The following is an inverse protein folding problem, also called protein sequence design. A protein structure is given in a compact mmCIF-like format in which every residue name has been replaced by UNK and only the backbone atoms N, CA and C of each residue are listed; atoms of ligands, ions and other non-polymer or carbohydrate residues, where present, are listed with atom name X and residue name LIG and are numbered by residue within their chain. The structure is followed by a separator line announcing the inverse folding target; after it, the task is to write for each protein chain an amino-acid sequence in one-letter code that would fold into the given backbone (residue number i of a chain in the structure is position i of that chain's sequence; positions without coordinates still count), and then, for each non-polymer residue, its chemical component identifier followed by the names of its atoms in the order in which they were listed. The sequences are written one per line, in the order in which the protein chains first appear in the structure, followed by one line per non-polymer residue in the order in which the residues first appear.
data_IF_293657901666
#
_entry.id   IF_293657901666
#
_cell.length_a   1.000
_cell.length_b   1.000
_cell.length_c   1.000
_cell.angle_alpha   90.00
_cell.angle_beta   90.00
_cell.angle_gamma   90.00
#
_symmetry.space_group_name_H-M   'P 1'
#
loop_
_entity.id
_entity.type
_entity.pdbx_description
1 polymer ?
#
# COMPACT_ATOMS: atom_id res chain seq x y z
N UNK A 1 15.64 9.82 -3.29
CA UNK A 1 15.29 8.24 -2.16
C UNK A 1 14.20 8.19 -1.33
N UNK A 2 13.47 6.95 -1.75
CA UNK A 2 11.94 6.39 -1.11
C UNK A 2 12.16 6.88 0.10
N UNK A 3 11.46 8.05 1.09
CA UNK A 3 11.31 7.52 2.80
C UNK A 3 10.39 6.87 3.22
N UNK A 4 10.40 5.93 3.79
CA UNK A 4 9.71 4.71 4.06
C UNK A 4 9.34 5.41 5.55
N UNK A 5 8.02 5.70 5.60
CA UNK A 5 7.96 6.33 7.05
C UNK A 5 7.28 4.79 7.65
N UNK A 6 7.95 4.66 8.73
CA UNK A 6 6.97 3.24 9.56
C UNK A 6 6.33 4.07 10.65
N UNK A 7 4.47 3.93 10.75
CA UNK A 7 4.53 4.11 11.37
C UNK A 7 2.95 3.01 12.07
N UNK A 8 1.96 2.57 12.57
CA UNK A 8 1.20 1.07 12.67
C UNK A 8 0.56 0.77 11.77
N UNK A 9 0.35 1.37 10.85
CA UNK A 9 -0.40 1.48 9.18
C UNK A 9 0.25 -0.02 8.73
N UNK A 10 -0.92 -0.33 8.22
CA UNK A 10 -0.98 -1.65 8.03
C UNK A 10 -1.80 -2.04 6.78
N UNK A 11 -1.13 -2.28 5.88
CA UNK A 11 -1.07 -2.80 4.69
C UNK A 11 -1.90 -4.28 4.50
N UNK A 12 -2.79 -4.83 3.99
CA UNK A 12 -3.55 -5.91 4.00
C UNK A 12 -4.30 -5.66 2.26
N UNK A 13 -3.95 -6.91 1.64
CA UNK A 13 -4.69 -7.01 0.37
C UNK A 13 -5.50 -8.58 0.85
N UNK A 14 -6.93 -8.68 -0.06
CA UNK A 14 -7.59 -9.82 -0.33
C UNK A 14 -7.48 -10.52 -1.52
N UNK A 15 -7.40 -11.26 -1.73
CA UNK A 15 -7.35 -12.20 -3.00
C UNK A 15 -8.80 -13.15 -3.54
N UNK A 16 -9.73 -13.28 -2.57
CA UNK A 16 -10.62 -13.77 -2.60
C UNK A 16 -11.90 -12.38 -3.22
N UNK A 17 -12.41 -12.69 -4.33
CA UNK A 17 -13.63 -11.68 -5.22
C UNK A 17 -13.09 -10.61 -5.66
N UNK A 18 -13.43 -9.60 -5.57
CA UNK A 18 -13.25 -8.33 -5.64
C UNK A 18 -11.64 -7.66 -4.77
N UNK A 19 -10.81 -7.56 -5.01
CA UNK A 19 -9.35 -7.13 -4.78
C UNK A 19 -9.78 -6.16 -3.69
N UNK A 20 -9.19 -6.40 -2.23
CA UNK A 20 -9.56 -5.07 -1.50
C UNK A 20 -7.96 -4.86 -1.00
N UNK A 21 -7.53 -3.56 -1.28
CA UNK A 21 -6.26 -3.23 -0.50
C UNK A 21 -6.54 -2.46 0.46
N UNK A 22 -6.83 -2.51 1.71
CA UNK A 22 -7.01 -1.58 3.24
C UNK A 22 -5.42 -0.81 3.54
N UNK A 23 -5.68 0.31 3.53
CA UNK A 23 -4.30 1.18 3.72
C UNK A 23 -4.79 2.36 4.77
N UNK A 24 -4.14 1.71 6.42
CA UNK A 24 -4.60 2.40 7.28
C UNK A 24 -3.85 3.10 8.18
N UNK A 25 -4.42 4.75 8.61
CA UNK A 25 -3.78 5.66 8.63
C UNK A 25 -4.06 5.79 10.53
N UNK A 26 -3.31 5.21 11.18
CA UNK A 26 -3.99 6.36 13.01
C UNK A 26 -3.85 7.90 12.46
N UNK A 27 -4.85 8.00 12.98
CA UNK A 27 -5.04 9.74 13.42
C UNK A 27 -3.92 10.12 13.92
N UNK A 28 -3.81 10.38 14.95
CA UNK A 28 -2.29 10.40 15.80
C UNK A 28 -1.09 10.30 14.94
N UNK A 29 -0.94 9.85 13.59
CA UNK A 29 0.09 9.96 12.72
C UNK A 29 0.12 10.71 11.75
N UNK A 30 -1.03 11.59 11.52
CA UNK A 30 -0.91 12.63 10.60
C UNK A 30 0.25 13.28 10.44
N UNK A 31 1.06 14.08 11.32
CA UNK A 31 2.51 14.77 11.55
C UNK A 31 3.50 13.99 10.44
N UNK A 32 3.27 12.68 10.37
CA UNK A 32 3.97 11.97 9.76
C UNK A 32 4.04 11.52 8.28
N UNK A 33 2.56 11.37 7.86
CA UNK A 33 2.17 11.95 6.60
C UNK A 33 2.12 12.63 5.83
N UNK A 34 2.32 14.25 6.77
CA UNK A 34 2.25 15.03 5.73
C UNK A 34 3.70 15.56 5.65
N UNK A 35 4.95 14.99 6.78
CA UNK A 35 6.10 14.77 6.69
C UNK A 35 6.39 13.91 5.16
N UNK A 36 6.02 12.85 5.09
CA UNK A 36 5.69 12.25 3.58
C UNK A 36 5.44 12.56 2.54
N UNK A 37 4.40 13.44 2.48
CA UNK A 37 3.90 14.04 1.61
C UNK A 37 4.62 15.58 1.18
N UNK A 38 5.49 16.09 2.00
CA UNK A 38 6.25 17.36 1.77
C UNK A 38 7.85 17.03 1.39
N UNK A 39 8.07 16.06 1.65
CA UNK A 39 9.55 15.09 1.20
C UNK A 39 9.87 14.17 0.04
N UNK A 40 8.58 13.82 -0.20
CA UNK A 40 8.63 12.93 -1.39
C UNK A 40 8.34 13.68 -2.92
N UNK A 41 8.78 12.80 -3.75
CA UNK A 41 7.99 13.67 -5.35
C UNK A 41 6.58 13.77 -5.47
N UNK A 42 6.28 15.05 -6.20
CA UNK A 42 4.99 14.51 -6.59
C UNK A 42 4.45 13.81 -7.33
N UNK A 43 5.15 13.29 -8.17
CA UNK A 43 4.35 11.96 -8.93
C UNK A 43 4.65 10.59 -8.00
N UNK A 44 5.45 10.49 -7.06
CA UNK A 44 5.74 9.01 -6.25
C UNK A 44 5.79 9.60 -4.99
N UNK A 45 5.18 8.83 -4.03
CA UNK A 45 4.47 8.77 -2.70
C UNK A 45 4.69 6.73 -2.39
N UNK A 46 5.41 7.22 -1.05
CA UNK A 46 5.21 5.69 -0.40
C UNK A 46 5.46 5.91 1.01
N UNK A 47 4.84 4.62 1.61
CA UNK A 47 4.35 4.40 2.79
C UNK A 47 5.29 3.11 3.45
N UNK A 48 5.56 3.03 4.61
CA UNK A 48 5.89 1.63 4.85
C UNK A 48 4.68 0.84 5.87
N UNK A 49 5.05 -0.38 5.79
CA UNK A 49 3.74 -0.71 7.38
C UNK A 49 4.35 -1.41 8.22
N UNK A 50 3.89 -1.18 9.42
CA UNK A 50 3.98 -2.56 10.45
C UNK A 50 3.38 -3.73 10.20
N UNK A 51 3.85 -4.99 10.93
CA UNK A 51 2.96 -6.56 10.75
C UNK A 51 1.86 -6.44 11.32
N UNK A 52 1.01 -6.29 10.19
CA UNK A 52 -0.39 -6.75 10.42
C UNK A 52 -0.96 -8.51 11.68
N UNK A 53 -0.80 -7.75 12.78
CA UNK A 53 -1.54 -8.79 13.69
C UNK A 53 -3.02 -9.64 12.65
N UNK A 54 -3.85 -8.71 12.13
CA UNK A 54 -4.78 -9.03 11.63
C UNK A 54 -4.51 -10.19 10.48
N UNK A 55 -3.66 -9.98 9.44
CA UNK A 55 -3.40 -10.42 7.99
C UNK A 55 -3.12 -12.45 8.92
N UNK A 56 -3.68 -13.00 8.21
CA UNK A 56 -3.19 -14.63 8.13
C UNK A 56 -2.40 -15.18 7.24
N UNK A 57 -1.52 -13.83 6.47
CA UNK A 57 -0.05 -14.19 5.64
C UNK A 57 0.61 -12.61 5.85
N UNK A 58 1.88 -12.90 5.16
CA UNK A 58 2.86 -11.75 4.75
C UNK A 58 3.51 -11.88 3.36
N UNK A 59 3.93 -10.90 2.83
CA UNK A 59 4.56 -10.85 1.74
C UNK A 59 6.12 -10.68 2.59
N UNK A 60 6.90 -11.63 1.92
CA UNK A 60 8.25 -11.54 2.05
C UNK A 60 9.27 -11.36 0.48
N UNK A 61 10.19 -10.98 0.63
CA UNK A 61 11.53 -10.66 -0.24
C UNK A 61 12.19 -11.62 -0.21
N UNK A 62 12.54 -12.79 -0.54
CA UNK A 62 13.94 -13.60 -0.75
C UNK A 62 14.92 -13.61 -1.70
N UNK A 63 16.18 -13.20 -1.20
CA UNK A 63 17.33 -12.95 -1.97
C UNK A 63 17.91 -14.57 -2.14
N UNK A 64 17.81 -14.97 -3.84
CA UNK A 64 18.26 -15.82 -4.11
C UNK A 64 19.94 -16.00 -3.57
N UNK A 65 20.49 -17.56 -2.85
CA UNK A 65 21.47 -17.19 -2.58
C UNK A 65 22.86 -17.97 -3.76
N UNK A 66 22.38 -18.23 -5.09
CA UNK A 66 23.00 -18.25 -5.95
C UNK A 66 23.71 -17.54 -7.31
N UNK A 67 22.17 -16.12 -6.75
CA UNK A 67 22.82 -14.94 -7.96
C UNK A 67 22.44 -13.69 -7.17
N UNK A 68 24.13 -13.09 -6.96
CA UNK A 68 23.47 -11.92 -5.45
C UNK A 68 22.84 -10.86 -5.88
N UNK A 69 21.70 -10.88 -6.90
CA UNK A 69 20.73 -9.97 -7.64
C UNK A 69 19.71 -10.37 -7.94
N UNK A 70 19.07 -11.14 -7.81
CA UNK A 70 17.95 -12.32 -8.08
C UNK A 70 17.22 -12.26 -6.40
N UNK A 71 15.89 -11.72 -6.62
CA UNK A 71 14.83 -11.62 -5.61
C UNK A 71 13.98 -12.00 -5.89
N UNK A 72 13.54 -12.77 -4.90
CA UNK A 72 11.49 -13.43 -5.21
C UNK A 72 10.57 -13.24 -4.33
N UNK A 73 9.22 -12.80 -4.82
CA UNK A 73 8.55 -12.31 -3.71
C UNK A 73 7.70 -13.67 -3.29
N UNK A 74 7.82 -14.25 -1.88
CA UNK A 74 6.86 -14.84 -1.50
C UNK A 74 5.76 -14.63 -0.70
N UNK A 75 4.29 -15.50 -0.31
CA UNK A 75 4.00 -15.38 0.63
C UNK A 75 4.17 -16.22 2.20
N UNK A 76 4.01 -16.05 3.39
CA UNK A 76 4.51 -16.53 4.75
C UNK A 76 3.11 -16.52 5.07
N UNK A 77 2.83 -18.01 4.78
CA UNK A 77 1.63 -18.00 5.79
C UNK A 77 1.47 -18.80 7.01
N UNK A 78 0.93 -17.94 8.28
CA UNK A 78 0.26 -18.89 9.47
C UNK A 78 0.03 -20.06 9.13
N UNK A 79 0.32 -21.15 9.70
CA UNK A 79 0.23 -22.70 9.36
C UNK A 79 -1.18 -22.60 9.92
N UNK A 80 -1.92 -23.77 8.49
CA UNK A 80 -2.94 -23.79 8.83
C UNK A 80 -4.34 -23.25 8.88
N UNK A 81 -4.00 -21.81 8.06
CA UNK A 81 -4.74 -21.29 7.46
C UNK A 81 -5.00 -20.43 6.21
N UNK A 82 -6.06 -20.88 5.26
CA UNK A 82 -6.23 -20.39 3.98
C UNK A 82 -6.10 -18.81 3.68
N UNK A 83 -5.27 -19.07 2.85
CA UNK A 83 -5.04 -16.96 2.42
C UNK A 83 -6.13 -16.12 2.24
N UNK A 84 -6.25 -15.60 3.28
CA UNK A 84 -7.56 -14.49 3.15
C UNK A 84 -7.25 -13.05 3.03
N UNK A 85 -6.09 -13.04 3.67
CA UNK A 85 -5.93 -11.42 4.65
C UNK A 85 -3.93 -11.41 4.41
N UNK A 86 -3.60 -10.95 3.35
CA UNK A 86 -2.39 -10.82 3.21
C UNK A 86 -1.60 -9.49 3.35
N UNK A 87 -0.69 -9.39 4.18
CA UNK A 87 0.10 -8.38 5.11
C UNK A 87 1.09 -7.73 4.32
N UNK A 88 1.58 -6.80 3.63
CA UNK A 88 2.43 -5.89 2.58
C UNK A 88 3.41 -5.20 3.57
N UNK A 89 4.39 -4.96 3.59
CA UNK A 89 5.59 -4.13 4.04
C UNK A 89 5.34 -2.60 3.79
N UNK A 90 5.33 -2.69 2.20
CA UNK A 90 4.96 -1.08 2.41
C UNK A 90 4.51 -0.80 1.11
N UNK A 91 3.69 0.08 0.56
CA UNK A 91 3.23 0.64 -0.46
C UNK A 91 3.54 1.85 -1.28
N UNK A 92 3.71 1.74 -2.74
CA UNK A 92 4.16 3.07 -3.36
C UNK A 92 3.09 2.98 -4.38
N UNK A 93 2.80 4.66 -4.26
CA UNK A 93 1.67 5.31 -5.40
C UNK A 93 2.06 6.07 -6.26
N UNK A 94 2.39 5.80 -7.60
CA UNK A 94 2.81 6.54 -8.62
C UNK A 94 1.56 6.76 -9.72
N UNK A 95 2.05 8.49 -9.48
CA UNK A 95 0.99 8.91 -10.82
C UNK A 95 1.59 9.57 -12.03
N UNK A 96 2.06 7.84 -12.62
CA UNK A 96 2.50 8.04 -13.81
C UNK A 96 1.94 6.94 -14.80
N UNK A 97 0.01 6.50 -14.50
CA UNK A 97 -0.69 5.65 -15.05
C UNK A 97 -0.90 6.69 -16.33
N UNK A 98 -0.63 5.33 -18.05
CA UNK A 98 -0.62 6.56 -19.12
C UNK A 98 -1.72 5.66 -19.78
N UNK A 99 -2.20 4.48 -18.81
CA UNK A 99 -3.47 3.93 -19.97
C UNK A 99 -5.22 4.68 -20.01
N UNK A 100 -5.05 4.94 -20.60
CA UNK A 100 -6.33 6.09 -20.92
C UNK A 100 -7.68 4.68 -20.54
N UNK A 101 -8.74 5.66 -19.92
CA UNK A 101 -9.96 4.55 -18.99
C UNK A 101 -9.69 3.89 -17.67
N UNK A 102 -8.67 3.82 -17.39
CA UNK A 102 -8.46 3.27 -16.33
C UNK A 102 -7.86 4.57 -15.18
N UNK A 103 -8.54 4.15 -14.07
CA UNK A 103 -8.63 5.11 -12.80
C UNK A 103 -7.28 4.79 -12.25
N UNK A 104 -7.17 3.39 -11.81
CA UNK A 104 -5.65 2.73 -10.85
C UNK A 104 -5.43 1.61 -11.74
N UNK A 105 -4.10 0.99 -11.18
CA UNK A 105 -3.63 -0.61 -11.47
C UNK A 105 -2.88 -0.91 -10.37
N UNK A 106 -2.85 -1.86 -9.70
CA UNK A 106 -2.38 -2.16 -8.29
C UNK A 106 -1.38 -3.49 -8.74
N UNK A 107 -0.10 -3.87 -8.82
CA UNK A 107 0.24 -4.94 -8.72
C UNK A 107 1.54 -5.30 -7.22
N UNK A 108 1.66 -6.49 -7.29
CA UNK A 108 2.74 -6.80 -5.94
C UNK A 108 3.99 -6.34 -6.42
N UNK A 109 4.85 -5.93 -5.87
CA UNK A 109 6.06 -5.56 -6.07
C UNK A 109 6.83 -6.13 -4.82
N UNK A 110 7.81 -7.18 -4.48
CA UNK A 110 8.63 -7.65 -3.66
C UNK A 110 8.16 -7.79 -2.46
N UNK A 111 7.74 -7.32 -1.20
CA UNK A 111 7.49 -7.77 -0.29
C UNK A 111 5.89 -6.45 -0.12
N UNK A 112 6.05 -5.77 -0.83
CA UNK A 112 5.15 -4.30 -1.10
C UNK A 112 4.22 -4.24 -2.06
N UNK A 113 2.87 -3.17 -2.46
CA UNK A 113 2.23 -3.01 -3.24
C UNK A 113 2.22 -2.05 -4.26
N UNK A 114 2.38 -1.42 -5.44
CA UNK A 114 2.64 -0.33 -6.33
C UNK A 114 1.53 0.00 -6.91
N UNK A 115 0.94 0.87 -6.72
CA UNK A 115 -0.61 1.57 -7.68
C UNK A 115 0.06 2.32 -7.79
N UNK A 116 -0.49 2.09 -9.45
CA UNK A 116 -0.45 3.34 -10.28
C UNK A 116 -1.68 3.89 -10.62
N UNK A 117 -1.44 5.10 -10.26
CA UNK A 117 -2.68 6.20 -10.79
C UNK A 117 -2.68 7.26 -11.77
N UNK A 118 -3.42 7.86 -12.28
CA UNK A 118 -3.39 9.25 -13.29
C UNK A 118 -2.47 10.26 -12.02
N UNK A 119 -2.20 10.84 -12.93
CA UNK A 119 -1.41 12.38 -12.51
C UNK A 119 -2.69 13.26 -11.60
N UNK A 120 -3.40 13.43 -11.96
CA UNK A 120 -4.76 14.33 -11.34
C UNK A 120 -5.38 13.31 -10.03
N UNK A 121 -5.07 12.30 -10.06
CA UNK A 121 -6.11 11.15 -9.20
C UNK A 121 -4.60 11.27 -8.01
N UNK A 122 -3.43 11.50 -8.34
CA UNK A 122 -2.55 11.69 -7.51
C UNK A 122 -2.71 12.69 -6.39
N UNK A 123 -2.85 13.97 -7.48
CA UNK A 123 -3.06 14.80 -6.75
C UNK A 123 -3.88 14.79 -5.80
N UNK A 124 -5.32 14.64 -6.36
CA UNK A 124 -6.31 14.32 -5.43
C UNK A 124 -6.19 13.42 -4.35
N UNK A 125 -6.14 12.37 -4.18
CA UNK A 125 -4.88 11.54 -3.13
C UNK A 125 -4.32 12.17 -1.95
N UNK A 126 -3.34 13.23 -2.75
CA UNK A 126 -2.08 14.11 -1.55
C UNK A 126 -2.88 15.15 -0.75
N UNK A 127 -3.90 15.69 -1.69
CA UNK A 127 -4.85 16.50 -1.18
C UNK A 127 -5.87 16.03 -0.16
N UNK A 128 -6.47 14.70 -0.14
CA UNK A 128 -7.16 13.78 0.53
C UNK A 128 -6.32 13.63 2.14
N UNK A 129 -5.28 13.25 2.02
CA UNK A 129 -4.33 12.91 3.12
C UNK A 129 -3.56 14.35 3.78
N UNK A 130 -3.68 15.42 3.29
CA UNK A 130 -3.48 16.54 3.93
C UNK A 130 -4.75 16.90 4.67
N UNK A 131 -5.61 16.47 4.03
CA UNK A 131 -7.36 17.15 4.76
C UNK A 131 -7.71 16.02 5.47
N UNK A 132 -6.59 14.77 5.95
CA UNK A 132 -6.99 14.04 7.05
C UNK A 132 -8.53 13.27 6.51
N UNK A 133 -9.14 13.03 5.21
CA UNK A 133 -9.75 12.57 4.42
C UNK A 133 -9.51 10.94 3.62
N UNK A 134 -10.39 9.82 4.09
CA UNK A 134 -10.43 9.33 3.81
C UNK A 134 -10.16 9.14 1.72
N UNK A 135 -9.68 8.05 0.96
CA UNK A 135 -9.57 8.40 -0.07
C UNK A 135 -9.95 6.53 -0.96
N UNK A 136 -10.28 6.86 -1.91
CA UNK A 136 -10.58 5.21 -2.80
C UNK A 136 -10.04 5.49 -4.05
N UNK A 137 -9.20 4.16 -4.64
CA UNK A 137 -9.13 3.97 -6.34
C UNK A 137 -9.46 2.92 -6.59
N UNK A 138 -10.28 3.03 -7.52
CA UNK A 138 -11.25 1.84 -8.31
C UNK A 138 -9.77 1.16 -9.71
N UNK A 139 -9.43 0.39 -9.03
CA UNK A 139 -7.81 -0.55 -10.04
C UNK A 139 -8.69 -1.16 -11.15
N UNK A 140 -8.28 -1.47 -12.27
CA UNK A 140 -8.75 -2.26 -13.25
C UNK A 140 -9.75 -1.86 -14.30
N UNK A 141 -9.80 -2.34 -15.23
CA UNK A 141 -10.89 -2.26 -16.29
C UNK A 141 -12.39 -2.14 -16.29
N UNK A 142 -12.64 -2.92 -15.40
CA UNK A 142 -14.09 -2.94 -14.29
C UNK A 142 -14.11 -2.82 -13.26
N UNK A 143 -13.14 -1.99 -12.89
CA UNK A 143 -13.02 -1.64 -11.19
C UNK A 143 -12.95 -3.09 -10.63
N UNK A 144 -12.06 -4.15 -11.12
CA UNK A 144 -12.40 -5.24 -10.56
C UNK A 144 -11.21 -5.45 -8.98
N UNK A 145 -10.48 -4.77 -8.75
CA UNK A 145 -10.02 -3.99 -7.55
C UNK A 145 -10.41 -2.59 -6.57
N UNK A 146 -10.54 -2.38 -5.52
CA UNK A 146 -9.97 -1.12 -4.50
C UNK A 146 -9.26 -1.15 -3.56
N UNK A 147 -9.00 0.26 -3.94
CA UNK A 147 -7.35 0.25 -2.93
C UNK A 147 -8.27 1.45 -1.92
N UNK A 148 -8.30 1.13 -0.63
CA UNK A 148 -9.01 2.22 0.35
C UNK A 148 -7.66 2.97 1.25
N UNK A 149 -7.72 3.76 1.08
CA UNK A 149 -7.18 4.94 2.23
C UNK A 149 -7.81 5.40 3.19
N UNK A 150 -7.60 4.50 4.38
CA UNK A 150 -8.49 5.34 5.15
C UNK A 150 -7.67 5.70 6.89
N UNK A 151 -8.63 6.80 7.02
CA UNK A 151 -7.81 7.41 8.99
C UNK A 151 -8.50 6.64 9.76
N UNK A 152 -7.78 5.86 10.71
CA UNK A 152 -8.58 5.21 11.78
C UNK A 152 -8.10 5.57 12.58
N UNK A 153 -8.87 5.45 14.02
CA UNK A 153 -8.85 5.61 15.42
C UNK A 153 -7.23 5.49 15.63
N UNK A 154 -6.87 6.04 16.68
CA UNK A 154 -4.95 6.68 17.20
C UNK A 154 -4.66 5.32 17.49
N UNK A 155 -3.27 4.67 17.08
CA UNK A 155 -2.71 3.56 17.42
C UNK A 155 -2.21 4.24 19.19
N UNK A 156 -2.49 2.69 20.24
CA UNK A 156 -2.76 2.27 21.53
C UNK A 156 -1.10 1.81 21.59
N UNK A 157 -0.38 0.97 20.52
CA UNK A 157 0.65 0.34 20.63
C UNK A 157 2.27 1.34 20.49
N UNK A 158 2.53 1.29 21.61
CA UNK A 158 3.72 2.35 21.31
C UNK A 158 5.24 1.78 21.72
#
# INVERSE_FOLDING_TARGET
KIQLFFGHSTWTFNSYGRQTNNNLFPRNRYDQVVRALNHSNESVLAFGANLSLKADSHLVCIQGTKDENTYHTQAINIHNKPRRVTGASFVVFNGALKIAGLSGKSSIMEDGLMVHLPSDSMTALRTALREMQDYTISCGPNDEETVYLQWTEDDTNF
#
